data_IF_711657186178
#
_entry.id   IF_711657186178
#
_cell.length_a   1.000
_cell.length_b   1.000
_cell.length_c   1.000
_cell.angle_alpha   90.00
_cell.angle_beta   90.00
_cell.angle_gamma   90.00
#
_symmetry.space_group_name_H-M   'P 1'
#
loop_
_entity.id
_entity.type
_entity.pdbx_description
1 polymer ?
#
# COMPACT_ATOMS: atom_id res chain seq x y z
N UNK A 1 -11.16 31.75 -21.80
CA UNK A 1 -11.22 30.48 -20.76
C UNK A 1 -10.49 29.65 -21.44
N UNK A 2 -10.70 29.01 -22.75
CA UNK A 2 -9.97 27.75 -22.99
C UNK A 2 -7.91 27.89 -22.59
N UNK A 3 -7.76 28.90 -23.55
CA UNK A 3 -6.20 29.04 -23.58
C UNK A 3 -5.67 28.85 -22.38
N UNK A 4 -6.21 29.17 -20.98
CA UNK A 4 -5.90 28.61 -19.85
C UNK A 4 -5.57 27.83 -18.55
N UNK A 5 -6.65 26.78 -19.53
CA UNK A 5 -6.68 25.62 -19.31
C UNK A 5 -5.84 24.83 -20.24
N UNK A 6 -5.33 25.39 -21.16
CA UNK A 6 -4.20 24.22 -21.86
C UNK A 6 -2.72 24.35 -20.96
N UNK A 7 -2.56 25.93 -20.32
CA UNK A 7 -1.35 26.03 -19.69
C UNK A 7 -1.65 25.36 -18.12
N UNK A 8 -2.39 25.24 -17.66
CA UNK A 8 -2.99 24.59 -16.25
C UNK A 8 -1.88 22.81 -16.54
N UNK A 9 -2.54 22.30 -17.92
CA UNK A 9 -2.25 21.23 -18.20
C UNK A 9 -1.19 20.57 -18.72
N UNK A 10 -0.32 21.75 -19.54
CA UNK A 10 1.21 21.73 -19.69
C UNK A 10 1.91 21.43 -18.45
N UNK A 11 1.36 22.16 -17.52
CA UNK A 11 2.02 21.89 -16.36
C UNK A 11 1.37 20.62 -15.51
N UNK A 12 0.51 19.99 -15.74
CA UNK A 12 0.38 19.15 -15.09
C UNK A 12 0.70 17.51 -15.60
N UNK A 13 1.14 17.85 -17.21
CA UNK A 13 1.78 16.95 -17.88
C UNK A 13 3.20 16.41 -17.36
N UNK A 14 3.72 17.11 -16.82
CA UNK A 14 5.20 16.47 -16.33
C UNK A 14 4.91 15.99 -14.67
N UNK A 15 4.05 16.96 -13.78
CA UNK A 15 3.78 16.00 -12.38
C UNK A 15 3.08 14.68 -13.07
N UNK A 16 2.57 14.50 -13.95
CA UNK A 16 1.70 12.61 -14.49
C UNK A 16 3.26 11.81 -14.77
N UNK A 17 3.87 12.22 -15.41
CA UNK A 17 5.16 12.26 -16.58
C UNK A 17 5.76 11.00 -14.56
N UNK A 18 6.06 12.29 -14.19
CA UNK A 18 6.83 11.95 -12.53
C UNK A 18 5.96 11.31 -12.31
N UNK A 19 4.51 10.99 -11.49
CA UNK A 19 4.04 10.31 -10.61
C UNK A 19 4.27 8.89 -11.26
N UNK A 20 4.45 8.55 -12.82
CA UNK A 20 3.99 7.25 -13.41
C UNK A 20 5.86 6.58 -13.16
N UNK A 21 6.82 7.54 -13.95
CA UNK A 21 8.16 7.47 -13.81
C UNK A 21 8.60 6.72 -12.74
N UNK A 22 8.40 7.41 -11.37
CA UNK A 22 8.04 6.95 -9.87
C UNK A 22 7.60 5.81 -9.63
N UNK A 23 6.21 5.66 -9.75
CA UNK A 23 5.10 4.01 -9.96
C UNK A 23 5.66 3.26 -10.24
N UNK A 24 6.64 3.46 -11.40
CA UNK A 24 7.30 2.46 -12.29
C UNK A 24 8.38 2.31 -11.53
N UNK A 25 9.14 2.83 -11.21
CA UNK A 25 10.58 2.76 -10.46
C UNK A 25 10.21 1.87 -9.14
N UNK A 26 8.75 2.23 -8.36
CA UNK A 26 8.60 1.35 -7.08
C UNK A 26 8.06 -0.28 -7.42
N UNK A 27 7.45 -0.12 -8.30
CA UNK A 27 6.50 -1.32 -8.78
C UNK A 27 7.16 -2.39 -9.60
N UNK A 28 8.59 -1.87 -10.24
CA UNK A 28 9.01 -2.64 -11.19
C UNK A 28 10.21 -3.64 -9.97
N UNK A 29 10.37 -3.31 -8.84
CA UNK A 29 11.30 -4.73 -8.15
C UNK A 29 10.17 -5.77 -7.58
N UNK A 30 8.48 -4.74 -7.65
CA UNK A 30 7.77 -5.36 -6.90
C UNK A 30 6.93 -6.77 -8.16
N UNK A 31 7.21 -6.55 -8.90
CA UNK A 31 6.54 -7.33 -10.45
C UNK A 31 7.21 -8.80 -10.00
N UNK A 32 8.72 -8.60 -9.65
CA UNK A 32 9.76 -9.83 -9.84
C UNK A 32 9.14 -10.86 -8.78
N UNK A 33 8.24 -10.71 -7.66
CA UNK A 33 7.29 -11.32 -7.15
C UNK A 33 6.37 -12.42 -7.73
N UNK A 34 5.91 -11.88 -8.75
CA UNK A 34 4.50 -12.89 -9.77
C UNK A 34 5.29 -13.18 -10.77
N UNK A 35 6.09 -12.80 -11.13
CA UNK A 35 7.04 -13.15 -12.06
C UNK A 35 8.26 -14.44 -12.12
N UNK A 36 8.39 -14.74 -10.36
CA UNK A 36 8.93 -15.51 -10.00
C UNK A 36 7.85 -16.86 -9.52
N UNK A 37 7.24 -16.54 -9.14
CA UNK A 37 6.05 -17.16 -8.81
C UNK A 37 4.71 -18.30 -9.54
N UNK A 38 5.65 -17.17 -10.74
CA UNK A 38 5.15 -18.39 -12.00
C UNK A 38 6.66 -19.49 -12.30
N UNK A 39 7.40 -18.91 -11.86
CA UNK A 39 8.90 -19.89 -12.40
C UNK A 39 8.62 -21.44 -11.73
N UNK A 40 9.07 -22.33 -12.57
CA UNK A 40 9.31 -24.05 -11.99
C UNK A 40 10.86 -24.25 -11.24
N UNK A 41 11.03 -23.00 -10.51
CA UNK A 41 12.40 -23.13 -9.55
C UNK A 41 12.15 -22.51 -8.24
N UNK A 42 12.96 -23.26 -7.28
CA UNK A 42 12.97 -22.53 -5.78
C UNK A 42 13.23 -21.49 -5.61
N UNK A 43 14.54 -21.45 -6.94
CA UNK A 43 15.42 -19.83 -6.55
C UNK A 43 15.18 -18.90 -7.47
N UNK A 44 14.92 -18.08 -7.16
CA UNK A 44 14.65 -16.49 -7.83
C UNK A 44 15.79 -16.21 -8.48
N UNK A 45 16.34 -17.06 -9.38
CA UNK A 45 17.58 -17.10 -10.39
C UNK A 45 17.10 -17.32 -12.01
N UNK A 46 17.94 -16.52 -12.66
CA UNK A 46 17.88 -16.69 -14.15
C UNK A 46 18.81 -17.93 -14.91
N UNK A 47 18.37 -18.56 -15.21
CA UNK A 47 17.48 -18.39 -16.38
C UNK A 47 15.59 -18.99 -15.78
N UNK A 48 14.80 -18.48 -16.04
CA UNK A 48 13.47 -19.70 -15.81
C UNK A 48 13.19 -20.61 -16.57
N UNK A 49 12.96 -21.60 -15.71
CA UNK A 49 13.29 -23.23 -16.54
C UNK A 49 12.13 -23.67 -16.89
N UNK A 50 10.44 -22.83 -16.58
CA UNK A 50 9.74 -23.15 -17.09
C UNK A 50 8.39 -22.37 -16.35
N UNK A 51 7.18 -22.37 -16.88
CA UNK A 51 6.02 -21.60 -16.18
C UNK A 51 5.21 -22.84 -15.40
N UNK A 52 5.05 -22.84 -14.12
CA UNK A 52 4.17 -23.50 -13.17
C UNK A 52 3.30 -22.78 -12.33
N UNK A 53 1.90 -23.37 -11.73
CA UNK A 53 1.16 -23.13 -11.05
C UNK A 53 1.05 -24.12 -10.31
N UNK A 54 1.93 -24.80 -10.07
CA UNK A 54 2.15 -26.11 -8.57
C UNK A 54 2.44 -25.24 -7.26
N UNK A 55 2.62 -24.09 -7.02
CA UNK A 55 2.67 -23.22 -5.93
C UNK A 55 1.80 -23.15 -5.32
N UNK A 56 1.19 -22.28 -6.09
CA UNK A 56 -0.70 -22.32 -6.10
C UNK A 56 -1.46 -23.41 -5.82
N UNK A 57 -1.54 -24.86 -6.07
CA UNK A 57 -1.85 -25.58 -5.69
C UNK A 57 -1.75 -26.29 -4.23
N UNK A 58 -0.53 -26.16 -4.26
CA UNK A 58 0.43 -26.31 -3.11
C UNK A 58 -0.43 -25.25 -1.25
N UNK A 59 -0.65 -24.22 -2.00
CA UNK A 59 -1.48 -23.21 -1.45
C UNK A 59 -2.62 -23.35 -0.42
N UNK A 60 -3.28 -23.84 -1.81
CA UNK A 60 -4.92 -24.44 -1.61
C UNK A 60 -5.09 -25.33 -0.61
N UNK A 61 -3.87 -26.43 -0.20
CA UNK A 61 -4.36 -27.58 0.61
C UNK A 61 -3.31 -27.87 1.86
N UNK A 62 -2.80 -26.51 1.88
CA UNK A 62 -1.85 -26.09 3.73
C UNK A 62 -2.58 -25.51 4.27
N UNK A 63 -3.02 -25.89 5.95
CA UNK A 63 -4.00 -25.75 6.63
C UNK A 63 -3.31 -24.43 7.19
N UNK A 64 -1.97 -24.74 7.65
CA UNK A 64 -1.01 -23.61 8.33
C UNK A 64 -1.17 -22.48 7.38
N UNK A 65 -0.78 -22.08 6.19
CA UNK A 65 -1.28 -20.92 5.14
C UNK A 65 -2.30 -20.19 5.04
N UNK A 66 -3.28 -21.24 5.29
CA UNK A 66 -4.77 -20.66 5.30
C UNK A 66 -5.18 -20.38 7.24
N UNK A 67 -4.62 -20.88 7.63
CA UNK A 67 -4.87 -20.08 9.26
C UNK A 67 -3.89 -19.18 9.50
N UNK A 68 -2.89 -18.88 8.82
CA UNK A 68 -2.17 -17.48 9.06
C UNK A 68 -2.77 -16.64 8.20
N UNK A 69 -3.37 -17.07 6.86
CA UNK A 69 -4.15 -15.73 6.23
C UNK A 69 -5.05 -15.46 7.41
N UNK A 70 -6.34 -16.38 7.70
CA UNK A 70 -6.79 -16.14 8.33
C UNK A 70 -6.88 -15.03 9.55
N UNK A 71 -5.62 -15.32 10.72
CA UNK A 71 -5.23 -14.92 11.94
C UNK A 71 -5.16 -13.13 11.67
N UNK A 72 -3.75 -13.26 10.27
CA UNK A 72 -3.44 -11.76 9.94
C UNK A 72 -5.01 -11.02 9.39
N UNK A 73 -5.88 -11.45 8.63
CA UNK A 73 -6.73 -10.58 8.35
C UNK A 73 -7.61 -10.60 10.12
N UNK A 74 -7.96 -11.29 10.71
CA UNK A 74 -8.32 -10.81 12.00
C UNK A 74 -7.78 -9.56 12.66
N UNK A 75 -6.42 -10.14 13.33
CA UNK A 75 -5.86 -9.54 13.53
C UNK A 75 -5.77 -8.03 13.32
N UNK A 76 -5.30 -8.00 12.06
CA UNK A 76 -5.45 -6.42 10.93
C UNK A 76 -7.00 -5.74 11.04
N UNK A 77 -7.40 -6.58 10.59
CA UNK A 77 -8.93 -6.29 11.33
C UNK A 77 -9.78 -5.65 12.32
N UNK A 78 -9.08 -6.21 13.73
CA UNK A 78 -9.21 -5.80 15.07
C UNK A 78 -8.29 -4.41 15.27
N UNK A 79 -7.16 -4.64 15.01
CA UNK A 79 -6.05 -3.43 15.01
C UNK A 79 -6.50 -2.40 14.27
N UNK A 80 -7.04 -2.29 13.00
CA UNK A 80 -7.44 -1.14 12.41
C UNK A 80 -8.49 -0.63 12.61
N UNK A 81 -9.31 -1.43 13.26
CA UNK A 81 -10.52 -0.90 13.80
C UNK A 81 -10.17 0.12 15.43
N UNK A 82 -9.63 -1.11 15.92
CA UNK A 82 -9.15 -0.30 17.52
C UNK A 82 -8.29 1.00 17.06
N UNK A 83 -7.36 1.06 15.93
CA UNK A 83 -6.60 1.96 15.82
C UNK A 83 -7.46 3.23 15.34
N UNK A 84 -8.24 3.35 14.74
CA UNK A 84 -9.27 4.46 13.71
C UNK A 84 -10.23 4.90 14.81
N UNK A 85 -10.61 3.45 16.18
CA UNK A 85 -11.64 4.42 17.13
C UNK A 85 -10.79 5.36 18.05
N UNK A 86 -9.76 4.77 18.77
CA UNK A 86 -8.65 5.91 19.20
C UNK A 86 -7.98 6.96 18.40
N UNK A 87 -7.95 6.91 17.06
CA UNK A 87 -7.72 8.09 16.51
C UNK A 87 -8.67 9.04 16.46
N UNK A 88 -9.84 8.73 16.33
CA UNK A 88 -11.29 9.52 16.08
C UNK A 88 -11.45 9.96 18.12
N UNK A 89 -11.07 9.55 18.87
CA UNK A 89 -11.18 9.99 19.62
C UNK A 89 -10.39 10.93 20.43
N UNK A 90 -8.99 10.87 19.87
CA UNK A 90 -8.02 11.57 20.27
C UNK A 90 -8.47 12.93 19.33
N UNK A 91 -8.59 12.86 17.71
CA UNK A 91 -9.02 14.40 17.41
C UNK A 91 -10.15 14.76 17.41
N UNK A 92 -11.19 13.73 18.42
CA UNK A 92 -12.12 14.78 18.73
C UNK A 92 -12.06 15.58 19.93
N UNK A 93 -11.39 15.06 20.92
CA UNK A 93 -10.82 15.80 22.08
C UNK A 93 -9.48 16.80 21.65
N UNK A 94 -8.92 16.65 20.76
CA UNK A 94 -8.74 17.88 20.10
C UNK A 94 -8.94 19.03 19.11
N UNK A 95 -9.91 18.70 19.04
CA UNK A 95 -10.84 19.93 18.05
C UNK A 95 -12.41 20.12 18.94
N UNK A 96 -12.80 19.45 20.17
CA UNK A 96 -13.59 20.06 21.01
C UNK A 96 -13.22 20.59 22.35
N UNK A 97 -12.21 19.82 23.12
CA UNK A 97 -11.58 19.96 23.97
C UNK A 97 -10.49 20.96 23.74
N UNK A 98 -10.93 22.53 23.53
CA UNK A 98 -9.85 23.73 23.58
C UNK A 98 -8.88 23.54 25.03
N UNK A 99 -7.88 22.76 24.90
CA UNK A 99 -6.91 22.88 25.87
C UNK A 99 -6.49 23.62 25.42
N UNK A 100 -5.43 24.60 26.28
CA UNK A 100 -4.85 25.86 25.77
C UNK A 100 -3.48 25.14 25.24
N UNK A 101 -2.98 23.63 25.56
CA UNK A 101 -1.48 22.76 24.70
C UNK A 101 -2.38 22.48 23.21
N UNK A 102 -3.35 22.47 23.23
CA UNK A 102 -3.09 22.45 21.96
C UNK A 102 -3.05 23.00 20.57
N UNK A 103 -3.59 24.71 21.08
CA UNK A 103 -3.43 26.15 20.46
C UNK A 103 -2.02 26.47 20.70
N UNK A 104 -1.49 25.92 21.95
CA UNK A 104 0.16 26.50 21.70
C UNK A 104 1.13 25.48 20.57
N UNK A 105 0.56 24.26 20.49
CA UNK A 105 1.54 23.35 19.94
C UNK A 105 1.30 23.35 17.96
N UNK A 106 -0.48 23.96 17.75
CA UNK A 106 -0.13 24.22 16.39
C UNK A 106 0.02 25.86 15.85
N UNK A 107 0.74 26.42 16.95
CA UNK A 107 1.33 27.42 16.64
C UNK A 107 2.65 27.33 16.32
N UNK A 108 3.37 26.57 16.97
CA UNK A 108 4.50 26.26 16.99
C UNK A 108 5.15 25.69 15.60
N UNK A 109 3.99 24.17 15.04
CA UNK A 109 3.89 24.22 14.19
C UNK A 109 3.72 24.63 12.71
#
# INVERSE_FOLDING_TARGET
MSAARKEANAGGRWLGLYVLAYLVFLYLPILLIPLFSFNDSIQAAFPLQGFTLGWYETLYGNPALSGALANSLVIGVVAASGATLCGITVSYMDLYGRSPLAATISAIA
#
